data_IF_125659927630
#
_entry.id   IF_125659927630
#
_cell.length_a   1.000
_cell.length_b   1.000
_cell.length_c   1.000
_cell.angle_alpha   90.00
_cell.angle_beta   90.00
_cell.angle_gamma   90.00
#
_symmetry.space_group_name_H-M   'P 1'
#
loop_
_entity.id
_entity.type
_entity.pdbx_description
1 polymer ?
#
# COMPACT_ATOMS: atom_id res chain seq x y z
N UNK A 1 41.50 10.66 -10.35
CA UNK A 1 42.43 9.68 -9.47
C UNK A 1 41.18 8.61 -9.23
N UNK A 2 41.86 6.81 -9.61
CA UNK A 2 40.81 5.69 -9.60
C UNK A 2 39.66 5.60 -10.10
N UNK A 3 39.64 5.25 -11.90
CA UNK A 3 38.54 4.18 -12.31
C UNK A 3 39.24 3.46 -12.39
N UNK A 4 37.97 2.29 -11.75
CA UNK A 4 38.60 0.57 -12.03
C UNK A 4 37.13 -0.08 -13.17
N UNK A 5 37.16 0.27 -14.28
CA UNK A 5 36.73 -1.11 -15.51
C UNK A 5 37.30 -2.28 -14.95
N UNK A 6 36.41 -3.28 -14.94
CA UNK A 6 36.56 -4.71 -15.22
C UNK A 6 35.19 -5.62 -15.96
N UNK A 7 35.43 -5.55 -16.91
CA UNK A 7 34.63 -6.50 -18.03
C UNK A 7 35.16 -7.50 -17.84
N UNK A 8 34.60 -8.84 -17.54
CA UNK A 8 34.70 -10.02 -17.64
C UNK A 8 33.83 -11.18 -17.98
N UNK A 9 33.66 -11.80 -18.94
CA UNK A 9 32.51 -12.74 -19.29
C UNK A 9 32.03 -13.67 -18.68
N UNK A 10 30.70 -14.37 -19.00
CA UNK A 10 30.30 -15.82 -18.01
C UNK A 10 30.94 -17.10 -18.11
N UNK A 11 30.93 -17.74 -17.07
CA UNK A 11 30.49 -18.99 -17.18
C UNK A 11 30.08 -19.50 -15.90
N UNK A 12 29.07 -20.12 -15.05
CA UNK A 12 28.80 -21.56 -14.44
C UNK A 12 29.88 -21.71 -13.32
N UNK A 13 29.48 -21.68 -11.77
CA UNK A 13 28.82 -22.64 -11.33
C UNK A 13 27.61 -22.38 -9.81
N UNK A 14 26.96 -23.04 -9.74
CA UNK A 14 26.14 -22.91 -8.53
C UNK A 14 26.63 -23.89 -7.28
N UNK A 15 27.28 -23.11 -6.10
CA UNK A 15 27.02 -23.93 -4.70
C UNK A 15 26.52 -22.69 -3.99
N UNK A 16 25.47 -24.49 -3.97
CA UNK A 16 23.99 -24.05 -2.92
C UNK A 16 25.11 -24.62 -1.06
N UNK A 17 24.30 -23.78 -0.62
CA UNK A 17 25.29 -24.16 0.92
C UNK A 17 24.58 -25.69 1.32
N UNK A 18 25.35 -26.16 2.18
CA UNK A 18 25.07 -28.21 2.37
C UNK A 18 23.96 -28.06 3.69
N UNK A 19 23.17 -27.15 3.82
CA UNK A 19 22.58 -27.28 5.02
C UNK A 19 20.72 -28.14 4.15
N UNK A 20 20.46 -27.87 3.20
CA UNK A 20 19.23 -28.40 2.67
C UNK A 20 19.14 -29.63 2.20
N UNK A 21 20.03 -30.86 2.57
CA UNK A 21 20.54 -31.66 1.94
C UNK A 21 19.81 -33.06 2.62
N UNK A 22 18.49 -32.58 3.70
CA UNK A 22 18.04 -34.14 4.51
C UNK A 22 16.61 -33.77 5.29
N UNK A 23 15.47 -33.91 3.77
CA UNK A 23 14.66 -34.06 3.47
C UNK A 23 14.28 -34.63 2.33
N UNK A 24 14.29 -35.58 2.01
CA UNK A 24 13.60 -36.25 0.39
C UNK A 24 13.10 -37.68 0.91
N UNK A 25 12.43 -37.61 1.45
CA UNK A 25 11.55 -38.84 1.77
C UNK A 25 10.59 -38.99 0.18
N UNK A 26 10.65 -39.86 -0.50
CA UNK A 26 9.72 -39.75 -1.94
C UNK A 26 9.03 -41.00 -0.84
N UNK A 27 7.37 -40.94 -1.24
CA UNK A 27 6.35 -41.52 -1.20
C UNK A 27 6.07 -42.31 -2.18
N UNK A 28 6.45 -43.53 -2.43
CA UNK A 28 5.84 -44.22 -3.55
C UNK A 28 4.76 -44.48 -3.29
N UNK A 29 3.95 -44.16 -4.21
CA UNK A 29 2.57 -44.83 -4.32
C UNK A 29 2.62 -46.47 -4.74
N UNK A 30 2.59 -46.86 -4.26
CA UNK A 30 2.25 -48.91 -3.75
C UNK A 30 1.01 -49.05 -3.46
N UNK A 31 -0.06 -49.96 -4.28
CA UNK A 31 -1.42 -50.36 -4.28
C UNK A 31 -2.65 -49.29 -4.04
N UNK A 32 -3.75 -49.44 -5.24
CA UNK A 32 -4.95 -48.54 -4.88
C UNK A 32 -6.25 -49.62 -4.35
N UNK A 33 -6.18 -50.11 -3.06
CA UNK A 33 -7.44 -50.73 -2.60
C UNK A 33 -7.80 -50.19 -1.53
N UNK A 34 -7.26 -49.14 -0.47
CA UNK A 34 -7.73 -48.27 0.45
C UNK A 34 -8.49 -47.03 0.55
N UNK A 35 -9.23 -46.82 -0.47
CA UNK A 35 -10.09 -45.42 -0.35
C UNK A 35 -11.18 -44.97 0.14
N UNK A 36 -11.14 -45.85 1.27
CA UNK A 36 -12.73 -45.70 2.72
C UNK A 36 -11.84 -46.16 3.85
N UNK A 37 -11.20 -45.14 4.49
CA UNK A 37 -10.93 -44.76 5.91
C UNK A 37 -10.19 -43.37 6.43
N UNK A 38 -9.47 -42.88 5.74
CA UNK A 38 -9.52 -41.12 6.03
C UNK A 38 -10.85 -40.21 5.56
N UNK A 39 -11.55 -40.03 6.31
CA UNK A 39 -11.58 -39.30 8.12
C UNK A 39 -11.53 -38.29 7.77
N UNK A 40 -12.71 -37.58 8.52
CA UNK A 40 -13.04 -36.71 8.33
C UNK A 40 -12.14 -35.58 9.35
N UNK A 41 -11.33 -34.82 8.53
CA UNK A 41 -10.57 -33.89 9.43
C UNK A 41 -10.21 -32.89 8.44
N UNK A 42 -10.39 -32.55 7.30
CA UNK A 42 -10.16 -31.59 6.89
C UNK A 42 -11.00 -29.90 7.26
N UNK A 43 -11.15 -30.13 8.51
CA UNK A 43 -11.85 -28.94 9.28
C UNK A 43 -11.11 -27.63 8.77
N UNK A 44 -11.48 -26.86 7.92
CA UNK A 44 -10.88 -25.36 7.46
C UNK A 44 -10.07 -24.77 8.78
N UNK A 45 -9.42 -24.97 8.81
CA UNK A 45 -8.76 -24.10 10.23
C UNK A 45 -9.03 -22.63 9.21
N UNK A 46 -9.47 -22.11 9.37
CA UNK A 46 -9.22 -20.56 9.29
C UNK A 46 -8.53 -20.35 9.85
N UNK A 47 -7.17 -20.20 9.78
CA UNK A 47 -5.95 -19.82 10.33
C UNK A 47 -6.05 -18.32 10.50
N UNK A 48 -6.19 -18.14 11.68
CA UNK A 48 -6.53 -16.41 12.08
C UNK A 48 -5.61 -15.63 12.10
N UNK A 49 -5.09 -15.65 10.85
CA UNK A 49 -4.19 -14.38 10.46
C UNK A 49 -4.45 -13.19 10.94
N UNK A 50 -3.26 -12.86 11.55
CA UNK A 50 -3.49 -11.23 12.52
C UNK A 50 -2.46 -10.87 12.18
N UNK A 51 -2.59 -9.56 11.38
CA UNK A 51 -1.12 -8.46 10.92
C UNK A 51 0.06 -9.83 10.83
N UNK A 52 -0.27 -11.00 9.84
CA UNK A 52 1.07 -11.64 9.37
C UNK A 52 1.33 -12.52 10.67
N UNK A 53 0.98 -12.70 11.56
CA UNK A 53 1.34 -13.67 12.48
C UNK A 53 0.37 -14.85 12.27
N UNK A 54 1.50 -15.93 12.83
CA UNK A 54 0.21 -17.29 12.21
C UNK A 54 0.95 -18.14 13.96
N UNK A 55 1.79 -17.83 14.59
CA UNK A 55 2.62 -18.51 15.83
C UNK A 55 1.52 -17.90 17.02
N UNK A 56 0.88 -18.82 18.10
CA UNK A 56 0.40 -18.13 19.15
C UNK A 56 1.13 -16.92 19.95
N UNK A 57 2.59 -17.12 19.74
CA UNK A 57 3.19 -16.15 20.67
C UNK A 57 3.62 -15.26 19.33
N UNK A 58 3.44 -14.80 17.87
CA UNK A 58 3.00 -13.51 17.30
C UNK A 58 1.67 -12.88 17.61
N UNK A 59 0.89 -14.33 17.27
CA UNK A 59 -0.42 -13.20 17.86
C UNK A 59 -0.31 -12.64 19.29
N UNK A 60 -0.14 -12.87 20.14
CA UNK A 60 0.30 -12.15 21.18
C UNK A 60 0.88 -10.95 21.60
N UNK A 61 1.70 -11.19 20.84
CA UNK A 61 2.73 -9.87 20.15
C UNK A 61 1.70 -8.71 19.83
N UNK A 62 1.18 -8.94 17.89
CA UNK A 62 0.51 -8.43 17.43
C UNK A 62 -1.30 -7.84 18.38
N UNK A 63 -1.61 -8.94 19.20
CA UNK A 63 -2.74 -7.92 20.36
C UNK A 63 -1.78 -6.83 21.14
N UNK A 64 -0.73 -7.35 21.79
CA UNK A 64 -0.41 -6.42 22.73
C UNK A 64 0.36 -4.88 21.95
N UNK A 65 0.48 -4.99 20.93
CA UNK A 65 1.04 -4.17 20.32
C UNK A 65 -0.29 -3.34 19.74
N UNK A 66 -1.43 -3.67 19.57
CA UNK A 66 -2.87 -2.98 19.14
C UNK A 66 -3.30 -2.56 20.23
N UNK A 67 -3.17 -2.92 21.07
CA UNK A 67 -3.75 -2.20 22.78
C UNK A 67 -2.74 -0.90 23.23
N UNK A 68 -1.87 -1.50 22.82
CA UNK A 68 -0.91 0.28 23.07
C UNK A 68 -1.18 1.28 22.16
N UNK A 69 -1.25 0.55 21.17
CA UNK A 69 -1.61 1.38 19.76
C UNK A 69 -2.97 2.69 19.71
N UNK A 70 -4.12 1.69 20.31
CA UNK A 70 -5.44 2.22 20.89
C UNK A 70 -5.40 3.31 21.88
N UNK A 71 -4.46 2.80 22.60
CA UNK A 71 -4.23 3.87 24.15
C UNK A 71 -3.43 5.10 23.33
N UNK A 72 -2.52 5.06 23.02
CA UNK A 72 -1.81 6.31 22.38
C UNK A 72 -2.52 7.24 21.32
N UNK A 73 -3.35 6.22 20.76
CA UNK A 73 -4.48 7.25 19.56
C UNK A 73 -5.32 7.88 20.92
N UNK A 74 -5.97 7.46 21.29
CA UNK A 74 -6.95 7.99 22.58
C UNK A 74 -6.46 9.15 22.99
N UNK A 75 -5.16 8.64 23.48
CA UNK A 75 -4.54 9.98 24.49
C UNK A 75 -3.81 11.40 24.00
N UNK A 76 -3.52 10.77 22.33
CA UNK A 76 -3.21 11.72 21.47
C UNK A 76 -5.02 12.10 20.57
N UNK A 77 -5.64 12.25 20.63
CA UNK A 77 -7.16 12.30 19.93
C UNK A 77 -7.83 13.28 20.89
N UNK A 78 -8.04 12.69 22.52
CA UNK A 78 -9.08 12.76 23.60
C UNK A 78 -10.28 12.97 22.96
N UNK A 79 -11.42 13.69 23.10
CA UNK A 79 -12.53 13.74 22.64
C UNK A 79 -12.99 13.71 20.75
N UNK A 80 -12.05 14.15 20.09
CA UNK A 80 -11.55 14.18 18.86
C UNK A 80 -12.02 12.70 18.00
N UNK A 81 -11.64 11.94 19.29
CA UNK A 81 -11.63 9.89 18.90
C UNK A 81 -13.19 9.60 18.17
N UNK A 82 -13.82 10.39 19.04
CA UNK A 82 -15.53 10.52 18.69
C UNK A 82 -16.33 11.24 17.18
N UNK A 83 -15.41 11.45 16.86
CA UNK A 83 -15.16 12.39 15.14
C UNK A 83 -15.06 11.31 14.30
N UNK A 84 -14.03 10.53 13.98
CA UNK A 84 -14.27 9.73 12.79
C UNK A 84 -15.15 8.12 12.97
N UNK A 85 -15.55 7.75 11.87
CA UNK A 85 -15.78 6.08 11.65
C UNK A 85 -15.00 5.36 12.17
N UNK A 86 -15.44 3.98 12.62
CA UNK A 86 -14.69 2.69 12.96
C UNK A 86 -13.50 2.79 11.69
N UNK A 87 -14.27 2.75 10.34
CA UNK A 87 -13.52 2.52 9.26
C UNK A 87 -12.09 3.60 9.93
N UNK A 88 -12.45 4.76 9.54
CA UNK A 88 -11.34 5.65 9.65
C UNK A 88 -10.49 5.47 10.92
N UNK A 89 -10.93 5.16 12.00
CA UNK A 89 -9.79 4.90 13.20
C UNK A 89 -9.32 3.53 13.09
N UNK A 90 -9.66 2.49 12.07
CA UNK A 90 -9.04 1.19 12.06
C UNK A 90 -7.49 1.51 10.85
N UNK A 91 -7.91 2.61 9.88
CA UNK A 91 -7.06 2.89 8.96
C UNK A 91 -5.94 4.24 9.82
N UNK A 92 -6.36 4.79 11.11
CA UNK A 92 -5.73 5.57 11.57
C UNK A 92 -4.86 4.50 12.90
N UNK A 93 -5.27 3.40 13.49
CA UNK A 93 -4.74 2.24 14.18
C UNK A 93 -3.60 1.78 13.02
N UNK A 94 -3.50 1.19 11.79
CA UNK A 94 -2.84 0.84 10.87
C UNK A 94 -1.65 1.95 10.58
N UNK A 95 -1.83 2.84 10.85
CA UNK A 95 -1.04 4.01 9.91
C UNK A 95 0.17 4.27 11.26
N UNK A 96 -0.75 4.26 12.96
CA UNK A 96 0.23 4.61 13.87
C UNK A 96 1.28 3.48 13.95
N UNK A 97 0.36 2.13 14.14
CA UNK A 97 1.16 1.09 14.07
C UNK A 97 2.31 0.74 13.04
N UNK A 98 2.06 0.93 11.98
CA UNK A 98 3.22 0.78 10.90
C UNK A 98 4.52 1.90 10.50
N UNK A 99 4.16 3.19 11.25
CA UNK A 99 5.06 4.42 11.64
C UNK A 99 5.93 4.00 13.03
N UNK A 100 4.90 3.52 14.12
CA UNK A 100 5.70 3.79 15.43
C UNK A 100 5.22 5.20 15.93
N UNK A 101 4.51 6.26 15.17
CA UNK A 101 4.16 7.34 15.63
C UNK A 101 2.83 8.11 15.51
N UNK A 102 2.53 8.01 16.81
CA UNK A 102 1.07 8.24 17.50
C UNK A 102 0.74 9.38 17.06
N UNK A 103 1.88 10.71 16.46
CA UNK A 103 1.10 11.77 15.69
C UNK A 103 1.04 11.57 14.62
N UNK A 104 0.52 10.91 13.74
CA UNK A 104 -0.18 10.78 12.99
C UNK A 104 -1.78 10.34 12.70
N UNK A 105 -2.07 10.39 14.04
CA UNK A 105 -3.77 10.08 14.72
C UNK A 105 -4.41 11.71 14.26
N UNK A 106 -3.44 12.61 14.80
CA UNK A 106 -4.10 13.81 14.57
C UNK A 106 -3.42 14.75 13.16
N UNK A 107 -2.85 14.01 12.06
CA UNK A 107 -2.30 14.68 10.83
C UNK A 107 -2.76 13.81 9.55
N UNK A 108 -3.17 12.73 9.93
CA UNK A 108 -4.72 12.07 9.14
C UNK A 108 -5.51 13.00 8.88
N UNK A 109 -6.13 13.35 7.46
CA UNK A 109 -7.32 13.45 7.09
C UNK A 109 -7.77 13.09 6.35
N UNK A 110 -9.12 12.57 6.27
CA UNK A 110 -10.14 11.89 5.20
C UNK A 110 -11.58 12.74 4.80
N UNK A 111 -11.40 13.01 3.78
CA UNK A 111 -12.21 14.52 2.94
C UNK A 111 -13.58 13.31 1.76
N UNK A 112 -15.02 13.28 2.14
CA UNK A 112 -15.78 13.07 1.33
C UNK A 112 -15.83 11.59 0.94
N UNK A 113 -16.06 10.77 2.19
CA UNK A 113 -15.79 9.48 2.62
C UNK A 113 -15.28 8.56 1.65
N UNK A 114 -13.99 9.29 2.12
CA UNK A 114 -12.84 8.48 1.14
C UNK A 114 -12.51 6.89 1.69
N UNK A 115 -12.85 6.28 2.61
CA UNK A 115 -12.56 5.17 3.15
C UNK A 115 -13.78 4.04 2.55
N UNK A 116 -15.06 4.95 2.28
CA UNK A 116 -16.09 3.87 1.47
C UNK A 116 -16.21 4.09 -0.03
N UNK A 117 -15.74 5.36 -0.53
CA UNK A 117 -15.74 5.48 -1.86
C UNK A 117 -14.41 4.34 -2.63
N UNK A 118 -12.98 4.47 -1.39
CA UNK A 118 -11.89 3.64 -1.75
C UNK A 118 -12.37 1.77 -1.54
N UNK A 119 -13.11 1.50 -0.83
CA UNK A 119 -13.99 0.04 -0.31
C UNK A 119 -15.09 -0.05 -1.82
N UNK A 120 -15.88 0.54 -2.00
CA UNK A 120 -16.34 0.53 -3.31
C UNK A 120 -15.94 0.60 -4.67
N UNK A 121 -14.58 1.22 -4.64
CA UNK A 121 -13.90 1.08 -6.17
C UNK A 121 -12.92 -0.41 -6.16
N UNK A 122 -12.53 -0.58 -4.66
CA UNK A 122 -12.20 -2.06 -4.94
C UNK A 122 -12.99 -3.12 -5.20
N UNK A 123 -14.07 -3.30 -4.57
CA UNK A 123 -15.30 -4.15 -4.93
C UNK A 123 -15.05 -4.57 -6.48
N UNK A 124 -15.48 -3.06 -6.95
CA UNK A 124 -15.94 -3.19 -8.00
C UNK A 124 -14.43 -3.37 -9.46
N UNK A 125 -13.66 -4.04 -8.83
CA UNK A 125 -12.22 -3.96 -9.39
C UNK A 125 -11.83 -3.42 -10.07
N UNK A 126 -11.53 -1.56 -9.54
CA UNK A 126 -11.13 -0.81 -9.77
C UNK A 126 -9.34 -0.59 -9.88
N UNK A 127 -8.64 0.17 -10.73
CA UNK A 127 -7.01 -0.05 -10.62
C UNK A 127 -6.16 0.91 -9.62
N UNK A 128 -5.87 0.38 -9.13
CA UNK A 128 -4.58 1.32 -8.38
C UNK A 128 -3.59 1.85 -9.18
N UNK A 129 -3.25 2.87 -9.40
CA UNK A 129 -1.80 3.87 -9.79
C UNK A 129 -1.63 3.83 -8.88
N UNK A 130 0.10 3.94 -8.82
CA UNK A 130 1.05 4.33 -7.77
C UNK A 130 2.09 5.31 -8.35
N UNK A 131 2.76 6.22 -7.86
CA UNK A 131 3.74 6.72 -7.95
C UNK A 131 5.13 6.37 -7.53
N UNK A 132 5.35 5.26 -6.84
CA UNK A 132 6.72 4.50 -7.02
C UNK A 132 6.67 2.87 -6.82
N UNK A 133 7.93 2.25 -6.93
CA UNK A 133 7.42 0.66 -7.10
C UNK A 133 7.49 0.18 -5.86
N UNK A 134 7.82 0.70 -4.36
CA UNK A 134 7.99 0.79 -3.21
C UNK A 134 6.26 0.11 -2.60
N UNK A 135 5.43 1.58 -3.06
CA UNK A 135 4.65 1.22 -2.60
C UNK A 135 3.39 0.02 -3.67
N UNK A 136 4.06 -0.45 -4.65
CA UNK A 136 3.56 -1.35 -5.41
C UNK A 136 3.83 -2.20 -5.32
N UNK A 137 4.92 -2.59 -4.52
CA UNK A 137 5.33 -4.10 -3.92
C UNK A 137 4.74 -4.01 -2.25
N UNK A 138 4.31 -3.04 -1.57
CA UNK A 138 3.63 -3.26 -0.23
C UNK A 138 1.93 -3.66 -0.79
N UNK A 139 1.67 -3.55 -1.66
CA UNK A 139 -0.41 -3.56 -2.20
C UNK A 139 -0.72 -5.11 -2.40
N UNK A 140 -1.52 -5.97 -1.67
CA UNK A 140 -2.09 -6.52 -1.58
C UNK A 140 -3.13 -6.85 -2.88
N UNK A 141 -3.19 -6.17 -3.58
CA UNK A 141 -4.11 -6.32 -4.35
C UNK A 141 -3.36 -6.49 -6.12
N UNK A 142 -3.63 -7.17 -6.97
CA UNK A 142 -3.19 -7.52 -8.21
C UNK A 142 -3.59 -6.59 -9.27
N UNK A 143 -4.79 -5.39 -9.30
CA UNK A 143 -4.75 -4.29 -10.31
C UNK A 143 -4.16 -3.14 -9.74
N UNK A 144 -2.90 -3.50 -9.27
CA UNK A 144 -1.94 -2.42 -9.29
C UNK A 144 -0.79 -2.29 -9.84
N UNK A 145 -0.99 -0.43 -10.63
CA UNK A 145 0.01 -0.13 -11.49
C UNK A 145 0.97 0.59 -10.66
N UNK A 146 2.04 1.01 -11.78
CA UNK A 146 3.06 1.69 -11.52
C UNK A 146 4.24 1.55 -13.06
N UNK A 147 4.27 3.12 -13.25
CA UNK A 147 4.46 3.33 -14.27
C UNK A 147 6.03 4.49 -14.52
N UNK A 148 6.79 4.56 -13.01
CA UNK A 148 7.88 5.09 -12.46
C UNK A 148 9.04 4.52 -13.78
N UNK A 149 9.14 3.63 -14.12
CA UNK A 149 10.12 2.71 -14.69
C UNK A 149 10.02 2.33 -15.87
N UNK A 150 8.72 2.39 -16.57
CA UNK A 150 8.28 2.72 -17.76
C UNK A 150 9.22 3.19 -19.18
N UNK A 151 9.81 2.84 -19.87
CA UNK A 151 10.45 3.27 -21.23
C UNK A 151 9.76 4.51 -21.82
N UNK A 152 8.66 4.59 -21.91
CA UNK A 152 7.84 6.04 -21.88
C UNK A 152 7.61 6.77 -20.82
N UNK A 153 8.01 7.06 -19.71
CA UNK A 153 7.86 7.58 -18.67
C UNK A 153 9.35 8.67 -18.45
N UNK A 154 10.53 7.15 -19.07
CA UNK A 154 11.74 8.03 -19.30
C UNK A 154 11.89 9.39 -20.70
N UNK A 155 10.86 8.67 -21.86
CA UNK A 155 11.47 9.32 -22.85
C UNK A 155 10.64 10.51 -22.77
N UNK A 156 9.33 10.50 -22.29
CA UNK A 156 8.23 11.78 -21.93
C UNK A 156 9.59 12.92 -21.02
N UNK A 157 9.17 12.19 -20.08
CA UNK A 157 9.94 12.81 -18.89
C UNK A 157 11.35 13.92 -19.36
N UNK A 158 11.97 13.31 -20.15
CA UNK A 158 13.12 13.90 -20.57
C UNK A 158 12.51 14.93 -21.79
N UNK A 159 11.61 14.59 -22.73
CA UNK A 159 11.18 15.12 -23.72
C UNK A 159 10.35 16.50 -23.32
N UNK A 160 9.53 16.58 -22.15
CA UNK A 160 9.00 17.72 -21.97
C UNK A 160 9.55 18.38 -20.50
N UNK A 161 11.12 18.06 -20.10
CA UNK A 161 11.70 18.35 -18.97
C UNK A 161 11.25 18.30 -17.75
N UNK A 162 10.33 17.48 -17.35
CA UNK A 162 9.38 17.02 -16.42
C UNK A 162 10.30 15.69 -15.62
N UNK A 163 9.74 15.90 -14.21
CA UNK A 163 10.24 14.47 -13.47
C UNK A 163 9.68 13.34 -13.91
N UNK A 164 10.22 12.29 -13.96
CA UNK A 164 9.43 10.79 -13.95
C UNK A 164 8.28 10.40 -13.39
N UNK A 165 7.97 11.31 -11.85
CA UNK A 165 7.13 10.90 -11.40
C UNK A 165 5.80 11.56 -12.30
N UNK A 166 5.93 12.76 -12.18
CA UNK A 166 4.70 13.84 -13.56
C UNK A 166 4.74 12.89 -14.48
N UNK A 167 5.79 12.40 -15.25
CA UNK A 167 5.60 11.53 -16.74
C UNK A 167 4.88 10.58 -16.40
N UNK A 168 5.14 9.64 -15.58
CA UNK A 168 4.42 8.05 -15.09
C UNK A 168 2.97 8.43 -14.27
N UNK A 169 2.85 9.39 -13.85
CA UNK A 169 1.44 9.80 -13.71
C UNK A 169 0.67 10.45 -15.08
N UNK A 170 1.29 11.09 -15.92
CA UNK A 170 0.49 11.07 -17.20
C UNK A 170 0.29 10.08 -18.44
N UNK A 171 1.26 9.01 -18.49
CA UNK A 171 1.04 7.90 -18.91
C UNK A 171 -0.21 7.15 -18.25
N UNK A 172 -0.36 6.75 -17.01
CA UNK A 172 -1.36 6.45 -16.14
C UNK A 172 -2.61 7.00 -16.35
N UNK A 173 -2.86 8.24 -17.21
CA UNK A 173 -4.18 9.45 -17.11
C UNK A 173 -5.31 8.02 -17.18
N UNK A 174 -5.67 6.91 -18.44
CA UNK A 174 -7.35 6.26 -18.57
C UNK A 174 -6.69 5.64 -17.53
N UNK A 175 -6.29 5.11 -16.33
CA UNK A 175 -6.48 3.85 -15.34
C UNK A 175 -6.71 4.71 -14.24
N UNK A 176 -6.18 5.88 -14.39
CA UNK A 176 -6.71 7.29 -12.97
C UNK A 176 -8.07 7.67 -12.91
N UNK A 177 -8.58 7.79 -14.37
CA UNK A 177 -10.07 7.85 -14.52
C UNK A 177 -10.66 6.66 -13.75
N UNK A 178 -11.78 7.07 -13.22
CA UNK A 178 -12.37 5.88 -12.73
C UNK A 178 -11.52 5.14 -11.50
N UNK A 179 -10.78 5.50 -11.15
CA UNK A 179 -9.66 4.36 -10.46
C UNK A 179 -9.33 5.28 -9.22
N UNK A 180 -8.17 4.46 -8.71
CA UNK A 180 -7.66 4.52 -6.99
C UNK A 180 -6.07 5.59 -7.24
N UNK A 181 -5.69 6.09 -6.66
CA UNK A 181 -4.33 7.06 -7.29
C UNK A 181 -4.02 6.88 -5.59
N UNK A 182 -2.58 6.52 -5.66
CA UNK A 182 -1.74 6.57 -4.41
C UNK A 182 -0.82 7.08 -4.23
N UNK A 183 -0.51 8.22 -3.74
CA UNK A 183 1.11 8.91 -3.79
C UNK A 183 1.85 8.77 -2.50
N UNK A 184 2.67 8.24 -2.27
CA UNK A 184 3.44 8.16 -1.01
C UNK A 184 4.72 8.86 -0.84
N UNK A 185 5.34 9.11 -2.37
CA UNK A 185 6.13 9.56 -2.15
C UNK A 185 6.82 10.81 -2.91
N UNK A 186 6.18 11.29 -4.09
CA UNK A 186 6.62 12.27 -4.85
C UNK A 186 5.42 13.49 -4.62
N UNK A 187 5.70 14.93 -4.13
CA UNK A 187 4.64 15.78 -4.16
C UNK A 187 4.54 16.37 -6.06
N UNK A 188 5.39 16.29 -6.74
CA UNK A 188 5.22 16.72 -7.82
C UNK A 188 3.97 15.41 -8.96
N UNK A 189 4.09 14.19 -8.05
CA UNK A 189 3.00 13.39 -8.17
C UNK A 189 1.93 14.05 -8.42
N UNK A 190 1.77 13.81 -7.45
CA UNK A 190 0.41 14.41 -6.03
C UNK A 190 0.22 15.96 -6.91
N UNK A 191 0.83 16.89 -6.97
CA UNK A 191 0.53 18.06 -8.37
C UNK A 191 -0.10 17.58 -9.63
N UNK A 192 0.86 16.98 -10.35
CA UNK A 192 0.18 16.19 -11.27
C UNK A 192 -0.86 15.52 -11.24
N UNK A 193 -1.50 14.85 -10.90
CA UNK A 193 -2.59 14.34 -10.19
C UNK A 193 -3.69 15.69 -10.52
N UNK A 194 -3.80 16.82 -9.21
CA UNK A 194 -4.35 17.73 -9.44
C UNK A 194 -4.63 18.62 -10.62
N UNK A 195 -3.59 18.74 -11.14
CA UNK A 195 -3.41 19.58 -12.55
C UNK A 195 -4.55 18.85 -13.53
N UNK A 196 -4.55 17.31 -14.08
CA UNK A 196 -5.20 16.83 -14.62
C UNK A 196 -6.64 16.56 -14.14
N UNK A 197 -7.07 16.76 -12.54
CA UNK A 197 -8.56 17.03 -12.38
C UNK A 197 -9.14 18.16 -12.59
N UNK A 198 -8.24 19.23 -12.18
CA UNK A 198 -8.73 20.57 -12.25
C UNK A 198 -8.68 20.97 -14.19
N UNK A 199 -7.61 20.56 -15.12
CA UNK A 199 -7.94 21.14 -16.41
C UNK A 199 -8.42 20.04 -17.12
N UNK A 200 -8.31 18.79 -16.75
CA UNK A 200 -8.40 17.63 -18.26
C UNK A 200 -10.05 16.75 -17.37
N UNK A 201 -10.36 17.25 -16.62
CA UNK A 201 -11.63 16.48 -15.45
C UNK A 201 -11.95 15.32 -15.57
N UNK A 202 -10.36 14.66 -15.19
CA UNK A 202 -10.47 13.47 -14.78
C UNK A 202 -11.20 12.91 -13.65
N UNK A 203 -11.77 11.82 -12.71
CA UNK A 203 -12.21 11.84 -12.03
C UNK A 203 -12.54 10.41 -11.52
N UNK A 204 -10.60 10.05 -10.50
CA UNK A 204 -10.28 9.33 -9.45
C UNK A 204 -11.43 9.26 -8.73
N UNK A 205 -11.73 7.74 -7.95
CA UNK A 205 -12.91 7.39 -7.52
C UNK A 205 -12.08 7.67 -5.58
N UNK A 206 -10.59 7.79 -5.61
CA UNK A 206 -10.21 7.84 -4.06
C UNK A 206 -8.83 8.33 -4.84
N UNK A 207 -7.97 9.55 -4.11
CA UNK A 207 -6.60 9.67 -4.21
C UNK A 207 -6.07 9.77 -2.36
N UNK A 208 -5.48 8.59 -2.63
CA UNK A 208 -4.61 8.75 -1.42
C UNK A 208 -3.35 9.75 -1.77
N UNK A 209 -3.51 10.91 -0.94
CA UNK A 209 -2.01 11.78 -1.20
C UNK A 209 -1.33 12.09 0.00
N UNK A 210 -0.18 10.79 0.41
CA UNK A 210 0.19 11.39 1.74
C UNK A 210 1.80 11.28 1.01
N UNK A 211 2.68 12.01 0.26
CA UNK A 211 3.78 12.55 -0.09
C UNK A 211 4.58 12.90 0.91
N UNK A 212 5.83 12.38 1.38
CA UNK A 212 6.55 12.88 2.54
C UNK A 212 7.37 13.56 1.69
N UNK A 213 7.79 14.85 2.53
CA UNK A 213 8.91 15.64 1.84
C UNK A 213 8.82 17.17 2.33
N UNK A 214 10.43 17.78 2.46
CA UNK A 214 10.13 19.49 2.52
C UNK A 214 9.97 20.18 1.67
N UNK A 215 9.87 20.03 0.53
CA UNK A 215 9.36 20.67 -0.60
C UNK A 215 7.94 20.46 -1.35
N UNK A 216 7.02 21.22 -0.82
CA UNK A 216 5.77 21.00 -1.91
C UNK A 216 4.90 19.38 -1.37
N UNK A 217 5.61 19.15 -0.39
CA UNK A 217 4.20 18.29 0.60
C UNK A 217 3.16 18.22 1.02
N UNK A 218 3.65 19.43 2.19
CA UNK A 218 2.77 20.23 2.70
C UNK A 218 1.67 21.06 1.59
N UNK A 219 1.84 21.67 1.12
CA UNK A 219 1.53 22.71 -0.11
C UNK A 219 0.37 21.52 -1.34
N UNK A 220 1.08 21.06 -1.55
CA UNK A 220 0.11 19.89 -2.88
C UNK A 220 -0.57 18.65 -1.95
N UNK A 221 -0.59 18.69 -0.82
CA UNK A 221 -1.67 17.75 -0.21
C UNK A 221 -2.76 18.78 0.31
N UNK A 222 -2.57 20.09 0.61
CA UNK A 222 -3.62 21.10 1.19
C UNK A 222 -4.34 21.15 -0.41
N UNK A 223 -3.58 21.59 -1.46
CA UNK A 223 -4.50 21.93 -2.72
C UNK A 223 -5.60 20.28 -3.03
N UNK A 224 -4.80 19.05 -2.88
CA UNK A 224 -5.65 17.89 -3.00
C UNK A 224 -6.77 18.11 -2.56
N UNK A 225 -7.05 18.85 -0.71
CA UNK A 225 -7.80 18.95 0.17
C UNK A 225 -8.97 20.07 -0.77
N UNK A 226 -8.73 20.70 -1.83
CA UNK A 226 -9.64 21.78 -2.04
C UNK A 226 -10.18 21.56 -3.72
N UNK A 227 -10.06 19.92 -4.15
CA UNK A 227 -10.54 19.46 -5.37
C UNK A 227 -11.94 18.70 -4.71
N UNK A 228 -12.62 18.34 -5.26
CA UNK A 228 -13.97 17.58 -5.20
C UNK A 228 -13.87 16.09 -5.48
N UNK A 229 -12.51 15.48 -5.37
CA UNK A 229 -12.46 14.15 -5.76
C UNK A 229 -12.21 13.66 -3.84
N UNK A 230 -12.74 12.28 -3.53
CA UNK A 230 -12.61 11.87 -2.11
C UNK A 230 -11.12 11.77 -2.12
N UNK A 231 -10.69 11.87 -1.05
CA UNK A 231 -9.20 11.71 -0.24
C UNK A 231 -8.95 11.50 1.10
N UNK A 232 -7.54 11.25 0.59
CA UNK A 232 -7.10 10.87 2.14
C UNK A 232 -5.52 10.98 2.00
N UNK A 233 -5.75 12.45 2.87
CA UNK A 233 -4.02 13.12 3.37
C UNK A 233 -3.07 13.07 4.82
N UNK A 234 -2.37 13.96 4.90
CA UNK A 234 -1.76 13.91 6.26
C UNK A 234 -1.26 15.42 5.79
N UNK A 235 -1.49 16.16 7.48
CA UNK A 235 -0.92 17.27 7.54
C UNK A 235 0.48 17.48 7.53
N UNK A 236 1.01 18.54 7.30
CA UNK A 236 2.63 18.95 6.98
C UNK A 236 3.53 17.98 6.14
N UNK A 237 4.72 18.17 6.62
CA UNK A 237 5.37 17.38 5.13
C UNK A 237 5.71 15.83 5.96
N UNK A 238 5.35 15.32 7.13
CA UNK A 238 4.70 13.97 6.91
C UNK A 238 3.93 13.03 6.38
N UNK A 239 4.24 11.92 5.52
CA UNK A 239 3.83 11.08 4.83
C UNK A 239 5.17 9.71 4.83
N UNK A 240 4.74 9.24 3.72
CA UNK A 240 5.67 8.38 3.20
C UNK A 240 5.10 6.92 2.03
N UNK A 241 5.93 5.98 1.51
CA UNK A 241 5.19 4.46 1.29
C UNK A 241 4.77 4.15 2.63
N UNK A 242 5.20 3.77 3.86
CA UNK A 242 4.28 3.18 5.05
C UNK A 242 3.14 3.41 4.93
N UNK A 243 3.30 4.81 5.07
CA UNK A 243 1.88 5.51 5.32
C UNK A 243 0.31 4.91 4.38
N UNK A 244 1.15 5.31 3.34
CA UNK A 244 0.01 5.13 1.39
C UNK A 244 -0.20 3.47 1.73
N UNK A 245 0.46 2.62 1.99
CA UNK A 245 0.49 1.10 1.93
C UNK A 245 -0.55 0.65 2.96
N UNK A 246 -0.22 1.64 4.31
CA UNK A 246 -1.24 1.21 5.37
C UNK A 246 -2.61 1.64 5.16
N UNK A 247 -2.46 2.55 4.50
CA UNK A 247 -4.11 3.23 4.02
C UNK A 247 -5.15 1.87 3.23
N UNK A 248 -4.10 2.45 1.95
CA UNK A 248 -4.53 1.10 0.81
C UNK A 248 -4.60 0.21 1.14
N UNK A 249 -3.88 -0.66 2.07
CA UNK A 249 -4.05 -2.31 2.77
C UNK A 249 -5.42 -2.07 3.50
N UNK A 250 -5.54 -1.09 4.40
CA UNK A 250 -6.65 -1.13 5.16
C UNK A 250 -8.22 -0.91 4.63
N UNK A 251 -8.21 -0.17 3.41
CA UNK A 251 -9.24 -0.43 2.33
C UNK A 251 -9.04 -1.56 2.38
N UNK A 252 -8.62 -2.46 1.40
CA UNK A 252 -8.48 -3.38 0.44
C UNK A 252 -9.16 -4.38 1.38
N UNK A 253 -8.68 -4.59 2.97
CA UNK A 253 -9.05 -5.78 3.70
C UNK A 253 -10.75 -5.34 3.86
N UNK A 254 -10.84 -4.23 4.11
CA UNK A 254 -12.41 -3.45 4.60
C UNK A 254 -13.10 -4.21 3.21
N UNK A 255 -12.52 -4.07 1.84
CA UNK A 255 -13.34 -4.66 1.09
C UNK A 255 -13.91 -5.80 0.36
N UNK A 256 -12.97 -6.77 1.34
CA UNK A 256 -12.94 -8.27 1.72
C UNK A 256 -13.28 -8.82 3.18
N UNK A 257 -14.14 -7.83 3.63
CA UNK A 257 -14.59 -7.97 5.05
C UNK A 257 -13.61 -8.86 6.11
N UNK A 258 -12.43 -8.36 5.66
CA UNK A 258 -11.21 -8.80 6.31
C UNK A 258 -10.97 -7.72 7.85
N UNK A 259 -10.41 -8.01 8.54
CA UNK A 259 -10.14 -7.35 10.03
C UNK A 259 -8.74 -6.78 9.75
N UNK A 260 -9.14 -5.44 10.03
CA UNK A 260 -8.56 -3.97 9.39
C UNK A 260 -7.25 -3.80 10.57
#
# INVERSE_FOLDING_TARGET
>A
MAIIYLRGTAERSEAVHPILMKSKRSFELQNPSNAHDYGLEVVMLKFHEFMGAITKEGISIAEKSREIVKNKIRNVLGDKINSYSKEELSIIERVVHATADEEYAKLIYFKDNAVEEGVKAIKENKPIVVDINMIKAGIRYNNTYCFINDRKTYELAQKEQITRAVASIRIAKDLIDDGIVVIGNAPTALLEVIRMINEENIKPRVVIGVPVGFVQASESKELLRKTDVPSITTIGPKGGTPVAVSIINGIIAMSRDERV
#
